data_IF_458860870367
#
_entry.id   IF_458860870367
#
_cell.length_a   1.000
_cell.length_b   1.000
_cell.length_c   1.000
_cell.angle_alpha   90.00
_cell.angle_beta   90.00
_cell.angle_gamma   90.00
#
_symmetry.space_group_name_H-M   'P 1'
#
loop_
_entity.id
_entity.type
_entity.pdbx_description
1 polymer ?
#
# COMPACT_ATOMS: atom_id res chain seq x y z
N UNK A 1 -26.60 11.03 11.79
CA UNK A 1 -26.55 11.03 10.02
C UNK A 1 -25.58 11.49 9.47
N UNK A 2 -24.60 10.72 9.06
CA UNK A 2 -23.57 10.82 8.52
C UNK A 2 -23.23 9.62 7.62
N UNK A 3 -24.10 9.27 6.73
CA UNK A 3 -24.03 7.81 6.33
C UNK A 3 -23.28 7.69 5.07
N UNK A 4 -23.78 8.64 4.11
CA UNK A 4 -23.01 8.61 2.66
C UNK A 4 -21.65 9.15 2.60
N UNK A 5 -21.42 10.09 3.39
CA UNK A 5 -20.11 10.99 3.20
C UNK A 5 -19.04 9.84 3.88
N UNK A 6 -19.04 9.75 4.54
CA UNK A 6 -17.97 9.00 5.63
C UNK A 6 -17.84 7.49 4.53
N UNK A 7 -18.93 7.04 3.84
CA UNK A 7 -18.70 5.86 3.03
C UNK A 7 -18.05 5.98 1.87
N UNK A 8 -18.36 7.13 1.17
CA UNK A 8 -17.80 7.66 -0.21
C UNK A 8 -16.28 8.14 0.20
N UNK A 9 -15.76 8.79 1.57
CA UNK A 9 -14.59 9.28 1.79
C UNK A 9 -13.93 7.35 1.89
N UNK A 10 -14.35 6.38 2.90
CA UNK A 10 -14.12 4.95 3.00
C UNK A 10 -13.53 4.60 1.38
N UNK A 11 -14.14 4.92 0.82
CA UNK A 11 -14.44 3.92 -0.65
C UNK A 11 -13.13 4.65 -1.15
N UNK A 12 -12.78 6.03 -1.54
CA UNK A 12 -11.84 7.01 -2.02
C UNK A 12 -10.69 6.33 -1.40
N UNK A 13 -10.74 6.42 0.07
CA UNK A 13 -8.95 6.11 0.47
C UNK A 13 -8.44 4.82 0.44
N UNK A 14 -9.55 3.68 0.24
CA UNK A 14 -9.33 2.62 -0.26
C UNK A 14 -8.64 2.46 -1.66
N UNK A 15 -8.96 3.17 -2.55
CA UNK A 15 -8.70 3.32 -4.20
C UNK A 15 -7.10 4.07 -3.96
N UNK A 16 -7.42 5.39 -3.42
CA UNK A 16 -5.99 6.01 -3.01
C UNK A 16 -4.65 5.29 -3.02
N UNK A 17 -5.04 4.24 -1.70
CA UNK A 17 -4.32 2.88 -1.15
C UNK A 17 -3.70 2.52 -2.33
N UNK A 18 -4.50 1.37 -2.95
CA UNK A 18 -4.40 0.44 -3.99
C UNK A 18 -3.54 1.36 -5.44
N UNK A 19 -3.83 2.81 -5.79
CA UNK A 19 -2.64 3.26 -6.88
C UNK A 19 -1.57 3.22 -6.41
N UNK A 20 -1.42 4.17 -5.02
CA UNK A 20 -0.35 4.23 -3.80
C UNK A 20 0.18 3.03 -4.19
N UNK A 21 -0.04 1.85 -3.58
CA UNK A 21 0.92 0.72 -3.48
C UNK A 21 1.40 0.61 -5.20
N UNK A 22 0.57 0.60 -6.38
CA UNK A 22 1.03 0.12 -7.62
C UNK A 22 2.05 1.14 -8.32
N UNK A 23 1.92 2.41 -7.61
CA UNK A 23 2.79 3.65 -8.02
C UNK A 23 4.26 2.91 -7.18
N UNK A 24 3.72 2.82 -6.30
CA UNK A 24 5.42 2.24 -5.09
C UNK A 24 5.77 1.42 -6.35
N UNK A 25 5.21 0.45 -6.01
CA UNK A 25 5.74 -1.18 -7.27
C UNK A 25 6.64 -0.51 -8.70
N UNK A 26 6.19 0.51 -9.43
CA UNK A 26 6.88 0.82 -9.86
C UNK A 26 8.42 2.00 -9.77
N UNK A 27 8.21 2.72 -8.51
CA UNK A 27 9.14 3.36 -7.96
C UNK A 27 10.51 2.29 -7.12
N UNK A 28 9.92 1.07 -6.81
CA UNK A 28 10.72 0.00 -6.49
C UNK A 28 11.15 -0.77 -7.83
N UNK A 29 10.82 -1.20 -8.81
CA UNK A 29 11.96 -0.96 -10.14
C UNK A 29 12.21 -0.62 -10.35
N UNK A 30 12.07 1.12 -10.62
CA UNK A 30 13.09 2.44 -11.00
C UNK A 30 14.75 2.11 -9.59
N UNK A 31 14.32 1.86 -8.70
CA UNK A 31 15.48 2.18 -7.55
C UNK A 31 16.27 0.68 -7.85
N UNK A 32 15.53 -0.48 -8.11
CA UNK A 32 16.33 -1.21 -8.68
C UNK A 32 17.14 -1.63 -9.64
N UNK A 33 16.54 -0.64 -10.42
CA UNK A 33 17.46 -0.41 -12.13
C UNK A 33 18.52 0.68 -12.05
N UNK A 34 18.74 1.02 -10.45
CA UNK A 34 19.20 2.46 -10.35
C UNK A 34 19.23 3.80 -10.77
N UNK A 35 17.86 4.15 -11.46
CA UNK A 35 16.95 5.13 -12.12
C UNK A 35 16.76 5.93 -11.01
N UNK A 36 16.47 5.35 -9.97
CA UNK A 36 16.51 6.46 -8.49
C UNK A 36 17.29 5.95 -7.62
N UNK A 37 17.75 6.85 -6.59
CA UNK A 37 19.21 6.39 -5.25
C UNK A 37 18.31 6.28 -4.40
N UNK A 38 16.80 6.54 -4.25
CA UNK A 38 16.50 7.21 -2.52
C UNK A 38 15.40 5.73 -2.93
N UNK A 39 15.47 4.97 -1.96
CA UNK A 39 14.30 3.85 -1.65
C UNK A 39 12.75 4.26 -1.55
N UNK A 40 11.86 3.81 -1.97
CA UNK A 40 10.53 3.87 -1.46
C UNK A 40 10.45 4.04 -0.18
N UNK A 41 9.33 4.96 0.44
CA UNK A 41 8.56 4.74 1.60
C UNK A 41 7.85 3.95 2.09
N UNK A 42 8.08 3.02 1.93
CA UNK A 42 7.00 1.47 1.83
C UNK A 42 6.42 1.91 3.30
N UNK A 43 7.67 2.54 4.75
CA UNK A 43 7.01 2.21 5.92
C UNK A 43 6.36 2.94 6.48
N UNK A 44 6.06 4.25 5.65
CA UNK A 44 4.98 5.48 5.92
C UNK A 44 3.57 4.83 5.35
N UNK A 45 3.95 4.33 3.94
CA UNK A 45 2.47 3.74 3.41
C UNK A 45 1.67 2.09 4.23
N UNK A 46 2.58 1.96 5.15
CA UNK A 46 2.39 0.57 6.09
C UNK A 46 1.64 1.12 7.28
N UNK A 47 2.10 2.10 7.63
CA UNK A 47 1.84 3.07 9.13
C UNK A 47 0.75 3.61 8.66
N UNK A 48 0.44 4.37 7.27
CA UNK A 48 -0.87 5.03 6.92
C UNK A 48 -2.15 4.33 6.64
N UNK A 49 -1.85 2.51 6.45
CA UNK A 49 -2.94 1.52 5.64
C UNK A 49 -3.28 1.18 7.07
N UNK A 50 -2.25 0.88 8.31
CA UNK A 50 -2.35 0.77 9.37
C UNK A 50 -3.58 1.23 10.83
N UNK A 51 -3.09 2.62 10.15
CA UNK A 51 -3.65 3.46 10.88
C UNK A 51 -5.78 3.57 10.35
N UNK A 52 -5.44 3.50 8.98
CA UNK A 52 -6.62 3.18 8.66
C UNK A 52 -7.85 2.52 9.19
N UNK A 53 -6.65 0.93 8.53
CA UNK A 53 -7.78 -0.15 9.09
C UNK A 53 -8.26 -0.28 10.46
N UNK A 54 -7.55 0.48 11.32
CA UNK A 54 -8.32 0.56 12.77
C UNK A 54 -9.63 1.28 12.49
N UNK A 55 -10.11 1.81 11.53
CA UNK A 55 -11.19 2.67 11.39
C UNK A 55 -12.57 1.98 11.07
N UNK A 56 -12.13 0.59 10.91
CA UNK A 56 -13.19 -0.78 10.40
C UNK A 56 -14.96 -0.05 10.22
N UNK A 57 -14.78 -0.48 8.94
CA UNK A 57 -16.19 0.24 7.79
C UNK A 57 -17.14 -0.71 8.74
N UNK A 58 -18.34 0.06 8.89
CA UNK A 58 -19.64 -0.36 8.63
C UNK A 58 -20.26 -0.92 8.00
N UNK A 59 -19.81 -1.34 6.75
CA UNK A 59 -20.22 -2.09 6.14
C UNK A 59 -18.99 -3.45 5.40
N UNK A 60 -19.47 -4.59 4.77
CA UNK A 60 -19.25 -5.40 4.92
C UNK A 60 -18.19 -5.55 3.51
N UNK A 61 -18.85 -4.69 2.76
CA UNK A 61 -18.31 -4.87 1.32
C UNK A 61 -16.87 -3.79 1.56
N UNK A 62 -17.13 -2.75 2.19
CA UNK A 62 -15.70 -1.95 2.42
C UNK A 62 -14.65 -2.78 3.27
N UNK A 63 -15.43 -3.87 4.07
CA UNK A 63 -14.65 -4.01 4.90
C UNK A 63 -13.54 -5.47 4.41
N UNK A 64 -14.28 -6.18 3.03
CA UNK A 64 -13.93 -7.19 1.98
C UNK A 64 -12.64 -6.04 1.39
N UNK A 65 -13.05 -4.76 0.51
CA UNK A 65 -12.32 -4.11 0.02
C UNK A 65 -10.92 -3.76 0.27
N UNK A 66 -11.24 -3.13 1.80
CA UNK A 66 -9.55 -2.94 2.67
C UNK A 66 -8.92 -4.67 2.72
N UNK A 67 -9.55 -5.73 3.09
CA UNK A 67 -8.46 -6.98 3.38
C UNK A 67 -8.00 -6.89 1.92
N UNK A 68 -8.57 -7.29 0.85
CA UNK A 68 -7.83 -6.96 -0.47
C UNK A 68 -6.40 -6.41 -0.67
N UNK A 69 -7.15 -4.66 -0.48
CA UNK A 69 -5.71 -3.70 -0.61
C UNK A 69 -4.64 -3.98 0.88
N UNK A 70 -4.85 -4.46 1.69
CA UNK A 70 -3.97 -5.11 3.01
C UNK A 70 -3.35 -6.44 2.46
N UNK A 71 -4.17 -7.34 1.72
CA UNK A 71 -3.49 -8.47 1.13
C UNK A 71 -2.45 -7.97 0.03
N UNK A 72 -2.78 -7.09 -0.56
CA UNK A 72 -2.29 -6.66 -1.94
C UNK A 72 -0.82 -6.10 -1.62
N UNK A 73 -1.05 -5.04 -0.31
CA UNK A 73 0.26 -4.39 0.03
C UNK A 73 1.14 -5.71 0.58
N UNK A 74 1.04 -6.62 2.01
CA UNK A 74 1.93 -7.14 2.04
C UNK A 74 2.28 -7.99 0.98
N UNK A 75 1.49 -8.42 -0.01
CA UNK A 75 2.32 -9.26 -1.17
C UNK A 75 3.30 -8.63 -1.63
N UNK A 76 2.99 -7.55 -1.51
CA UNK A 76 4.09 -6.10 -2.71
C UNK A 76 4.95 -5.98 -2.05
N UNK A 77 5.06 -5.47 -0.45
CA UNK A 77 6.01 -5.44 0.60
C UNK A 77 7.36 -6.82 0.16
N UNK A 78 6.60 -7.97 0.40
CA UNK A 78 7.38 -8.88 0.20
C UNK A 78 8.46 -9.17 -1.04
N UNK A 79 7.93 -8.53 -1.81
CA UNK A 79 8.41 -8.77 -3.07
C UNK A 79 9.55 -7.60 -3.10
N UNK A 80 9.17 -5.94 -2.74
CA UNK A 80 10.21 -5.27 -2.56
C UNK A 80 11.26 -5.55 -1.88
N UNK A 81 10.91 -5.85 -0.37
CA UNK A 81 11.85 -5.70 0.54
C UNK A 81 12.80 -7.33 -0.11
N UNK A 82 12.71 -7.95 -1.04
CA UNK A 82 13.10 -9.30 -1.33
C UNK A 82 14.51 -8.45 -2.75
N UNK A 83 13.74 -7.81 -3.32
CA UNK A 83 14.74 -7.30 -4.43
C UNK A 83 15.41 -6.48 -3.46
N UNK A 84 15.26 -5.51 -2.50
CA UNK A 84 16.66 -4.77 -2.18
C UNK A 84 17.51 -5.60 -1.26
N UNK A 85 16.97 -6.99 -0.61
CA UNK A 85 18.02 -7.77 0.07
C UNK A 85 19.06 -8.43 -1.18
N UNK A 86 18.27 -8.85 -2.19
CA UNK A 86 19.27 -9.74 -3.62
C UNK A 86 20.17 -8.71 -4.00
N UNK A 87 19.92 -7.34 -4.02
CA UNK A 87 20.88 -6.19 -5.07
C UNK A 87 21.99 -6.00 -3.59
N UNK A 88 21.68 -6.47 -2.55
CA UNK A 88 22.74 -5.99 -0.81
C UNK A 88 24.01 -7.59 -1.33
N UNK A 89 23.61 -8.50 -2.00
CA UNK A 89 23.75 -9.52 -1.15
C UNK A 89 24.71 -10.08 -2.90
N UNK A 90 25.13 -9.31 -3.66
CA UNK A 90 25.23 -9.47 -4.91
C UNK A 90 26.71 -8.18 -5.34
N UNK A 91 26.77 -7.39 -4.35
CA UNK A 91 27.50 -6.09 -4.14
C UNK A 91 28.97 -6.75 -3.59
#
# INVERSE_FOLDING_TARGET
MGTFSDHTEYREAIFLFENQIDRMHLEFDRFRRGETHRMPDWQRLERDLLFFSRRKPSSLELSSQLDRVLYKFQARKRVWLRWVETDRHSG
#
